data_IF_298550326674
#
_entry.id   IF_298550326674
#
_cell.length_a   1.000
_cell.length_b   1.000
_cell.length_c   1.000
_cell.angle_alpha   90.00
_cell.angle_beta   90.00
_cell.angle_gamma   90.00
#
_symmetry.space_group_name_H-M   'P 1'
#
loop_
_entity.id
_entity.type
_entity.pdbx_description
1 polymer ?
#
# COMPACT_ATOMS: atom_id res chain seq x y z
N UNK A 1 10.51 -33.43 -33.82
CA UNK A 1 9.42 -33.88 -33.43
C UNK A 1 8.76 -33.05 -32.81
N UNK A 2 7.42 -32.91 -31.98
CA UNK A 2 6.88 -32.71 -30.69
C UNK A 2 7.71 -32.21 -29.57
N UNK A 3 8.27 -33.61 -29.21
CA UNK A 3 9.09 -33.93 -28.07
C UNK A 3 10.37 -32.75 -28.07
N UNK A 4 10.73 -32.61 -29.37
CA UNK A 4 11.82 -31.99 -29.51
C UNK A 4 11.99 -30.37 -29.42
N UNK A 5 10.27 -30.14 -29.87
CA UNK A 5 9.98 -28.88 -29.40
C UNK A 5 9.90 -28.22 -28.41
N UNK A 6 9.28 -29.09 -27.27
CA UNK A 6 9.17 -29.20 -25.89
C UNK A 6 10.45 -28.96 -25.33
N UNK A 7 11.33 -29.93 -25.35
CA UNK A 7 12.16 -29.57 -24.89
C UNK A 7 12.97 -28.54 -25.64
N UNK A 8 13.08 -28.05 -26.52
CA UNK A 8 14.15 -26.64 -26.98
C UNK A 8 13.51 -25.58 -26.38
N UNK A 9 11.80 -25.53 -25.65
CA UNK A 9 11.39 -24.72 -25.14
C UNK A 9 11.42 -24.72 -23.55
N UNK A 10 11.95 -25.71 -23.34
CA UNK A 10 12.45 -25.78 -21.46
C UNK A 10 13.40 -24.92 -21.63
N UNK A 11 14.42 -25.68 -22.56
CA UNK A 11 16.19 -25.21 -22.95
C UNK A 11 15.92 -23.81 -22.53
N UNK A 12 14.96 -23.32 -23.52
CA UNK A 12 15.23 -21.38 -23.82
C UNK A 12 14.23 -21.01 -22.07
N UNK A 13 13.45 -21.58 -22.26
CA UNK A 13 13.42 -21.16 -20.35
C UNK A 13 14.06 -21.24 -19.13
N UNK A 14 14.99 -22.36 -19.59
CA UNK A 14 16.12 -22.26 -18.42
C UNK A 14 16.87 -20.93 -18.70
N UNK A 15 17.73 -20.97 -19.98
CA UNK A 15 18.57 -20.10 -20.81
C UNK A 15 18.40 -18.41 -19.54
N UNK A 16 16.81 -18.41 -19.50
CA UNK A 16 16.56 -17.04 -19.19
C UNK A 16 16.16 -16.84 -17.61
N UNK A 17 16.85 -18.12 -17.09
CA UNK A 17 16.85 -18.60 -15.31
C UNK A 17 17.73 -17.94 -14.67
N UNK A 18 17.66 -17.89 -13.62
CA UNK A 18 18.29 -17.08 -12.61
C UNK A 18 19.15 -18.42 -11.86
N UNK A 19 18.73 -19.83 -12.81
CA UNK A 19 19.93 -20.71 -12.03
C UNK A 19 20.99 -20.83 -13.18
N UNK A 20 20.82 -20.72 -14.61
CA UNK A 20 21.49 -20.58 -15.72
C UNK A 20 22.33 -19.34 -15.49
N UNK A 21 21.98 -18.09 -15.06
CA UNK A 21 23.13 -17.17 -14.38
C UNK A 21 24.21 -17.86 -13.36
N UNK A 22 23.82 -18.71 -13.06
CA UNK A 22 24.41 -19.23 -11.56
C UNK A 22 24.97 -20.83 -11.87
N UNK A 23 24.97 -21.16 -13.18
CA UNK A 23 25.62 -22.53 -13.87
C UNK A 23 25.01 -23.74 -13.02
N UNK A 24 24.11 -23.57 -12.88
CA UNK A 24 22.70 -24.66 -12.35
C UNK A 24 21.96 -24.70 -13.77
N UNK A 25 22.53 -26.57 -13.71
CA UNK A 25 22.03 -27.16 -14.86
C UNK A 25 21.17 -28.20 -15.08
N UNK A 26 20.67 -28.58 -16.11
CA UNK A 26 19.66 -29.63 -16.29
C UNK A 26 19.80 -30.57 -15.39
N UNK A 27 20.96 -31.15 -15.13
CA UNK A 27 22.01 -32.22 -14.35
C UNK A 27 21.73 -31.79 -12.27
N UNK A 28 21.80 -30.76 -12.83
CA UNK A 28 21.89 -30.36 -11.16
C UNK A 28 20.28 -30.87 -10.87
N UNK A 29 19.28 -30.25 -11.38
CA UNK A 29 18.14 -30.71 -10.57
C UNK A 29 17.23 -32.28 -11.49
N UNK A 30 18.02 -32.52 -12.43
CA UNK A 30 17.05 -33.82 -12.76
C UNK A 30 17.93 -35.20 -13.02
N UNK A 31 19.57 -34.72 -12.23
CA UNK A 31 19.99 -36.32 -12.58
C UNK A 31 20.66 -36.54 -13.81
N UNK A 32 21.31 -37.47 -13.89
CA UNK A 32 21.47 -38.19 -15.41
C UNK A 32 23.48 -38.02 -15.52
N UNK A 33 24.13 -38.50 -16.22
CA UNK A 33 25.28 -38.00 -16.79
C UNK A 33 25.67 -37.10 -18.03
N UNK A 34 25.75 -35.80 -17.84
CA UNK A 34 26.11 -34.63 -19.29
C UNK A 34 27.17 -34.97 -19.35
N UNK A 35 28.17 -35.76 -19.61
CA UNK A 35 29.43 -36.32 -20.20
C UNK A 35 29.08 -37.51 -21.56
N UNK A 36 27.92 -37.84 -20.83
CA UNK A 36 27.54 -38.84 -21.79
C UNK A 36 27.44 -38.80 -23.67
N UNK A 37 27.79 -39.84 -24.03
CA UNK A 37 27.52 -39.91 -25.58
C UNK A 37 26.41 -39.71 -26.37
N UNK A 38 24.99 -40.54 -25.52
CA UNK A 38 24.16 -41.17 -26.03
C UNK A 38 22.97 -40.46 -24.78
N UNK A 39 21.72 -40.53 -25.62
CA UNK A 39 20.62 -39.91 -24.76
C UNK A 39 20.49 -41.41 -23.49
N UNK A 40 20.25 -42.44 -24.31
CA UNK A 40 20.46 -43.68 -23.30
C UNK A 40 21.63 -44.05 -22.32
N UNK A 41 22.32 -43.57 -22.44
CA UNK A 41 23.89 -43.31 -21.47
C UNK A 41 23.73 -42.32 -20.45
N UNK A 42 22.76 -40.88 -20.52
CA UNK A 42 23.11 -40.17 -19.99
C UNK A 42 21.73 -39.99 -19.34
N UNK A 43 20.79 -40.94 -19.16
CA UNK A 43 19.23 -40.91 -18.80
C UNK A 43 19.29 -42.21 -18.16
N UNK A 44 20.58 -43.46 -18.10
CA UNK A 44 20.59 -44.60 -17.47
C UNK A 44 20.41 -44.47 -16.02
N UNK A 45 19.33 -45.40 -15.29
CA UNK A 45 19.32 -45.53 -13.86
C UNK A 45 20.46 -45.12 -13.01
N UNK A 46 21.22 -45.62 -13.38
CA UNK A 46 22.81 -45.76 -12.75
C UNK A 46 23.37 -44.22 -12.15
N UNK A 47 22.73 -43.36 -13.33
CA UNK A 47 23.35 -41.97 -13.57
C UNK A 47 22.73 -41.11 -12.32
N UNK A 48 21.59 -41.82 -12.02
CA UNK A 48 20.82 -40.69 -11.00
C UNK A 48 19.44 -39.66 -11.62
N UNK A 49 19.17 -40.08 -12.71
CA UNK A 49 18.43 -39.61 -13.61
C UNK A 49 16.89 -39.71 -13.19
N UNK A 50 16.11 -38.73 -12.70
CA UNK A 50 14.57 -38.85 -12.31
C UNK A 50 13.44 -38.74 -13.63
N UNK A 51 14.36 -38.29 -14.83
CA UNK A 51 12.94 -37.43 -15.58
C UNK A 51 12.27 -36.11 -15.01
N UNK A 52 10.95 -36.63 -15.15
CA UNK A 52 10.06 -35.50 -14.70
C UNK A 52 9.63 -35.89 -13.25
N UNK A 53 10.27 -34.45 -12.01
CA UNK A 53 10.19 -35.12 -10.30
C UNK A 53 8.29 -35.29 -10.51
N UNK A 54 7.98 -36.19 -9.78
CA UNK A 54 6.63 -36.38 -8.57
C UNK A 54 6.30 -34.72 -8.09
N UNK A 55 4.91 -34.48 -8.02
CA UNK A 55 4.62 -33.08 -7.48
C UNK A 55 5.60 -33.26 -6.02
N UNK A 56 5.38 -34.57 -5.45
CA UNK A 56 5.53 -34.40 -3.76
C UNK A 56 7.09 -34.06 -4.17
N UNK A 57 8.09 -34.34 -4.63
CA UNK A 57 9.10 -34.76 -4.54
C UNK A 57 9.91 -33.24 -4.91
N UNK A 58 8.76 -32.43 -5.64
CA UNK A 58 9.61 -30.78 -5.90
C UNK A 58 9.75 -30.34 -4.64
N UNK A 59 9.10 -30.09 -3.48
CA UNK A 59 9.60 -29.10 -2.39
C UNK A 59 11.25 -29.76 -1.77
N UNK A 60 11.19 -30.92 -1.86
CA UNK A 60 12.60 -31.42 -1.65
C UNK A 60 13.62 -30.90 -2.67
N UNK A 61 13.17 -30.99 -3.59
CA UNK A 61 14.33 -31.45 -4.94
C UNK A 61 14.83 -29.92 -4.63
N UNK A 62 14.23 -28.86 -4.61
CA UNK A 62 14.10 -27.15 -4.52
C UNK A 62 14.94 -27.31 -3.32
N UNK A 63 14.34 -27.59 -2.06
CA UNK A 63 15.17 -27.76 -0.35
C UNK A 63 17.04 -28.68 -0.83
N UNK A 64 16.77 -29.09 -1.63
CA UNK A 64 17.74 -29.90 -1.09
C UNK A 64 19.33 -28.97 -1.50
N UNK A 65 19.20 -27.64 -2.47
CA UNK A 65 19.90 -26.54 -2.06
C UNK A 65 19.80 -25.43 -1.19
N UNK A 66 18.11 -24.92 -1.23
CA UNK A 66 17.63 -23.64 -0.84
C UNK A 66 17.48 -23.80 0.38
N UNK A 67 17.79 -25.29 1.41
CA UNK A 67 17.60 -24.96 2.41
C UNK A 67 19.32 -25.55 3.70
N UNK A 68 19.94 -25.73 2.04
CA UNK A 68 21.75 -25.82 2.62
C UNK A 68 22.07 -24.02 3.05
N UNK A 69 22.53 -24.08 3.98
CA UNK A 69 23.11 -22.91 4.73
C UNK A 69 24.18 -22.49 3.69
N UNK A 70 25.53 -23.54 3.76
CA UNK A 70 26.76 -23.63 2.77
C UNK A 70 26.70 -22.79 1.16
N UNK A 71 25.38 -23.52 0.58
CA UNK A 71 25.36 -23.21 -0.93
C UNK A 71 24.56 -21.80 -0.63
N UNK A 72 23.89 -21.88 -0.15
CA UNK A 72 22.66 -20.26 -0.19
C UNK A 72 23.35 -19.03 0.57
N UNK A 73 24.69 -19.32 1.52
CA UNK A 73 25.54 -17.78 1.71
C UNK A 73 26.14 -17.22 0.81
N UNK A 74 26.65 -17.32 0.05
CA UNK A 74 27.27 -16.68 -1.22
C UNK A 74 25.80 -16.08 -1.97
N UNK A 75 24.66 -16.22 -1.77
CA UNK A 75 23.89 -15.40 -2.35
C UNK A 75 23.04 -14.63 -1.66
N UNK A 76 23.34 -14.72 -0.48
CA UNK A 76 22.18 -14.05 0.37
C UNK A 76 21.21 -14.24 0.91
N UNK A 77 20.70 -15.55 0.33
CA UNK A 77 19.40 -16.14 0.56
C UNK A 77 18.89 -17.05 1.56
N UNK A 78 18.08 -16.48 2.57
CA UNK A 78 17.35 -17.27 3.37
C UNK A 78 17.40 -18.42 3.74
N UNK A 79 17.62 -19.56 3.98
CA UNK A 79 17.36 -21.17 3.93
C UNK A 79 16.56 -21.62 4.76
N UNK A 80 15.29 -20.72 5.27
CA UNK A 80 14.62 -21.41 5.86
C UNK A 80 12.89 -21.77 4.91
N UNK A 81 13.09 -21.38 3.75
CA UNK A 81 11.81 -21.54 2.79
C UNK A 81 11.33 -22.95 2.87
N UNK A 82 11.86 -23.81 2.71
CA UNK A 82 11.48 -24.81 2.56
C UNK A 82 10.27 -25.62 3.97
N UNK A 83 11.48 -25.06 5.29
CA UNK A 83 10.76 -25.49 6.38
C UNK A 83 9.85 -25.10 6.75
N UNK A 84 8.98 -23.88 6.35
CA UNK A 84 8.08 -22.89 6.35
C UNK A 84 7.12 -23.92 5.11
N UNK A 85 7.24 -24.07 3.86
CA UNK A 85 6.61 -24.74 3.07
C UNK A 85 5.99 -25.56 3.74
N UNK A 86 6.67 -26.70 4.31
CA UNK A 86 6.29 -27.84 4.69
C UNK A 86 5.21 -27.68 6.16
N UNK A 87 5.63 -26.23 7.03
CA UNK A 87 4.56 -26.10 7.80
C UNK A 87 3.22 -24.92 7.02
N UNK A 88 3.04 -24.64 6.08
CA UNK A 88 1.97 -24.52 5.24
C UNK A 88 0.72 -25.46 5.17
N UNK A 89 -0.53 -24.45 4.83
CA UNK A 89 -1.34 -25.28 4.49
C UNK A 89 -1.19 -26.22 3.29
N UNK A 90 -0.61 -25.53 2.09
CA UNK A 90 0.44 -26.30 1.18
C UNK A 90 1.22 -27.10 1.32
N UNK A 91 1.79 -27.10 1.96
CA UNK A 91 3.00 -27.91 2.24
C UNK A 91 2.05 -29.46 2.87
N UNK A 92 1.16 -29.16 3.87
CA UNK A 92 0.68 -30.05 5.05
C UNK A 92 -0.87 -31.01 4.27
N UNK A 93 -0.96 -30.04 3.08
CA UNK A 93 -1.86 -30.84 2.21
C UNK A 93 -1.11 -32.19 1.29
N UNK A 94 0.42 -31.56 1.14
CA UNK A 94 0.70 -32.11 0.07
C UNK A 94 1.55 -33.25 0.45
N UNK A 95 1.96 -33.48 1.91
CA UNK A 95 2.31 -34.45 2.50
C UNK A 95 1.20 -35.60 2.73
N UNK A 96 -0.18 -35.35 2.72
CA UNK A 96 -1.57 -35.85 2.82
C UNK A 96 -1.43 -36.81 1.20
N UNK A 97 -0.86 -36.08 0.04
CA UNK A 97 -1.23 -36.51 -1.17
C UNK A 97 -2.33 -36.17 -2.03
N UNK A 98 -2.66 -34.66 -1.25
CA UNK A 98 -3.26 -33.74 -1.95
C UNK A 98 -2.49 -33.13 -3.56
N UNK A 99 -2.58 -33.48 -4.51
CA UNK A 99 -1.80 -32.90 -5.34
C UNK A 99 -2.54 -31.71 -6.42
N UNK A 100 -3.18 -31.10 -5.52
CA UNK A 100 -4.12 -30.04 -6.20
C UNK A 100 -3.13 -28.66 -5.65
N UNK A 101 -2.55 -28.96 -4.47
CA UNK A 101 -1.84 -27.82 -3.53
C UNK A 101 -0.53 -27.50 -4.21
N UNK A 102 -0.52 -26.04 -4.25
CA UNK A 102 0.95 -25.35 -5.21
C UNK A 102 2.44 -25.70 -4.57
N UNK A 103 2.78 -26.29 -4.70
CA UNK A 103 4.91 -26.34 -4.51
C UNK A 103 5.47 -25.53 -4.67
N UNK A 104 6.63 -25.41 -5.28
CA UNK A 104 8.06 -24.63 -5.20
C UNK A 104 7.54 -23.48 -6.87
N UNK A 105 7.00 -24.90 -7.36
CA UNK A 105 7.67 -23.93 -9.18
C UNK A 105 5.86 -23.78 -9.63
N UNK A 106 5.04 -24.00 -8.80
CA UNK A 106 3.43 -23.22 -9.00
C UNK A 106 3.53 -21.61 -9.01
N UNK A 107 4.71 -21.30 -7.85
CA UNK A 107 4.36 -19.93 -8.02
C UNK A 107 5.99 -19.60 -8.12
N UNK A 108 7.01 -19.98 -8.75
CA UNK A 108 7.96 -19.59 -9.07
C UNK A 108 8.55 -19.70 -10.26
N UNK A 109 7.68 -20.84 -11.16
CA UNK A 109 8.22 -21.47 -12.40
C UNK A 109 8.87 -22.69 -12.06
N UNK A 110 9.06 -23.48 -13.61
CA UNK A 110 9.63 -24.78 -13.33
C UNK A 110 11.24 -24.56 -14.04
N UNK A 111 11.49 -24.10 -15.27
CA UNK A 111 12.74 -23.56 -16.01
C UNK A 111 13.08 -22.28 -15.76
N UNK A 112 11.82 -21.36 -16.24
CA UNK A 112 12.12 -19.97 -16.47
C UNK A 112 12.37 -19.52 -14.38
N UNK A 113 13.07 -19.73 -13.85
CA UNK A 113 12.57 -18.86 -12.52
C UNK A 113 13.70 -17.61 -12.72
N UNK A 114 12.81 -16.71 -12.19
CA UNK A 114 13.83 -15.26 -12.18
C UNK A 114 13.86 -14.76 -10.77
N UNK A 115 14.69 -13.87 -10.19
CA UNK A 115 14.79 -13.30 -8.89
C UNK A 115 13.16 -12.46 -8.80
N UNK A 116 13.08 -12.73 -7.37
CA UNK A 116 11.84 -12.17 -6.54
C UNK A 116 11.51 -10.74 -7.00
N UNK A 117 12.92 -10.01 -7.53
CA UNK A 117 13.00 -8.50 -7.48
C UNK A 117 13.10 -8.30 -9.26
N UNK A 118 12.66 -9.29 -9.99
CA UNK A 118 12.80 -8.83 -11.33
C UNK A 118 11.10 -8.88 -11.91
N UNK A 119 10.76 -7.41 -12.66
CA UNK A 119 9.51 -7.33 -12.66
C UNK A 119 8.38 -8.35 -13.47
N UNK A 120 9.41 -9.55 -14.13
CA UNK A 120 8.91 -10.61 -15.47
C UNK A 120 8.39 -11.79 -14.09
N UNK A 121 8.87 -11.76 -12.80
CA UNK A 121 8.85 -12.77 -12.13
C UNK A 121 7.51 -12.99 -11.92
N UNK A 122 6.79 -14.18 -11.51
CA UNK A 122 5.68 -14.57 -11.12
C UNK A 122 5.66 -14.01 -9.86
N UNK A 123 6.50 -14.37 -8.77
CA UNK A 123 6.86 -13.51 -7.52
C UNK A 123 7.09 -12.15 -7.13
N UNK A 124 7.23 -11.51 -7.95
CA UNK A 124 7.18 -9.87 -8.03
C UNK A 124 5.87 -9.57 -7.20
N UNK A 125 6.20 -8.00 -6.42
CA UNK A 125 5.19 -7.97 -5.57
C UNK A 125 3.79 -7.73 -6.27
N UNK A 126 3.78 -7.10 -6.89
CA UNK A 126 2.58 -6.54 -8.11
C UNK A 126 2.29 -8.29 -8.81
N UNK A 127 2.90 -8.56 -8.88
CA UNK A 127 2.56 -10.13 -9.75
C UNK A 127 1.83 -11.17 -8.86
N UNK A 128 2.09 -11.35 -7.76
CA UNK A 128 1.65 -12.15 -6.15
C UNK A 128 0.30 -12.04 -6.68
N UNK A 129 -0.17 -11.45 -6.36
CA UNK A 129 -2.07 -11.71 -6.41
C UNK A 129 -2.42 -11.88 -7.65
N UNK A 130 -1.88 -11.89 -8.73
CA UNK A 130 -2.42 -12.68 -10.28
C UNK A 130 -1.94 -14.28 -9.86
N UNK A 131 -0.93 -14.45 -9.59
CA UNK A 131 -0.10 -16.22 -9.19
C UNK A 131 -0.79 -16.41 -7.88
N UNK A 132 -1.49 -15.92 -7.42
CA UNK A 132 -2.06 -16.56 -6.11
C UNK A 132 -3.63 -17.04 -6.82
N UNK A 133 -4.35 -15.83 -7.24
CA UNK A 133 -5.45 -16.23 -8.22
C UNK A 133 -5.38 -16.92 -9.55
N UNK A 134 -4.76 -17.37 -9.96
CA UNK A 134 -4.58 -18.76 -10.96
C UNK A 134 -5.21 -19.71 -10.46
N UNK A 135 -4.93 -20.23 -8.91
CA UNK A 135 -5.69 -21.94 -8.55
C UNK A 135 -7.05 -21.03 -7.37
N UNK A 136 -6.57 -20.00 -6.79
CA UNK A 136 -7.25 -19.23 -5.56
C UNK A 136 -8.78 -18.61 -6.36
N UNK A 137 -8.50 -18.16 -7.52
CA UNK A 137 -10.04 -17.53 -8.24
C UNK A 137 -10.66 -18.45 -9.20
N UNK A 138 -10.52 -20.35 -9.42
CA UNK A 138 -10.92 -21.25 -10.06
C UNK A 138 -11.87 -21.57 -8.90
N UNK A 139 -12.91 -22.06 -9.51
CA UNK A 139 -14.41 -22.46 -8.87
C UNK A 139 -13.86 -23.93 -8.41
N UNK A 140 -13.65 -24.52 -9.93
CA UNK A 140 -14.03 -25.74 -9.83
C UNK A 140 -12.74 -26.80 -8.70
N UNK A 141 -11.50 -25.93 -8.86
CA UNK A 141 -10.08 -26.11 -7.93
C UNK A 141 -10.44 -26.32 -6.51
N UNK A 142 -11.52 -24.79 -6.31
CA UNK A 142 -11.46 -24.33 -4.71
C UNK A 142 -12.37 -24.96 -3.86
N UNK A 143 -13.70 -25.74 -4.50
CA UNK A 143 -14.82 -26.31 -4.09
C UNK A 143 -14.51 -27.08 -3.13
N UNK A 144 -13.58 -28.34 -3.37
CA UNK A 144 -13.14 -29.18 -2.40
C UNK A 144 -12.36 -28.92 -1.01
N UNK A 145 -12.27 -27.38 -0.73
CA UNK A 145 -11.68 -26.94 -0.09
C UNK A 145 -12.61 -25.65 0.92
N UNK A 146 -14.01 -25.90 0.29
CA UNK A 146 -14.84 -24.46 0.49
C UNK A 146 -14.00 -23.43 1.14
N UNK A 147 -13.20 -23.12 0.13
CA UNK A 147 -12.67 -21.91 -0.26
C UNK A 147 -13.25 -20.57 -1.23
N UNK A 148 -14.05 -19.61 -0.51
CA UNK A 148 -14.32 -18.57 -1.92
C UNK A 148 -13.23 -18.63 -3.21
N UNK A 149 -13.60 -18.15 -4.17
CA UNK A 149 -12.98 -17.51 -5.45
C UNK A 149 -12.78 -16.25 -5.65
N UNK A 150 -13.34 -15.48 -4.80
CA UNK A 150 -13.79 -13.93 -5.28
C UNK A 150 -12.83 -12.80 -4.32
N UNK A 151 -11.53 -13.44 -3.44
CA UNK A 151 -10.66 -12.90 -2.53
C UNK A 151 -9.76 -11.82 -3.53
N UNK A 152 -9.37 -12.56 -4.82
CA UNK A 152 -8.47 -11.23 -5.55
C UNK A 152 -9.52 -10.35 -6.21
N UNK A 153 -10.61 -10.81 -6.60
CA UNK A 153 -11.91 -9.38 -7.01
C UNK A 153 -11.77 -8.33 -6.18
N UNK A 154 -11.85 -9.26 -4.71
CA UNK A 154 -12.14 -8.30 -3.36
C UNK A 154 -10.78 -7.19 -3.62
N UNK A 155 -9.64 -8.13 -3.36
CA UNK A 155 -8.14 -6.93 -3.03
C UNK A 155 -8.15 -6.11 -3.91
N UNK A 156 -8.55 -5.98 -5.67
CA UNK A 156 -8.41 -4.97 -6.69
C UNK A 156 -9.21 -3.83 -6.09
N UNK A 157 -10.27 -4.44 -5.40
CA UNK A 157 -11.26 -3.03 -4.90
C UNK A 157 -10.59 -2.62 -4.26
N UNK A 158 -9.66 -3.03 -2.78
CA UNK A 158 -9.19 -2.31 -1.81
C UNK A 158 -8.44 -1.51 -2.00
N UNK A 159 -8.20 -0.29 -0.66
CA UNK A 159 -7.16 0.51 -0.88
C UNK A 159 -5.39 0.21 -0.75
N UNK A 160 -5.23 -1.28 -0.63
CA UNK A 160 -4.12 -1.75 -0.80
C UNK A 160 -3.85 -2.44 -1.84
N UNK A 161 -5.19 -2.90 -2.73
CA UNK A 161 -4.93 -3.40 -3.99
C UNK A 161 -4.80 -2.27 -5.39
N UNK A 162 -5.48 -0.96 -4.62
CA UNK A 162 -5.60 0.19 -5.62
C UNK A 162 -3.75 0.40 -5.56
N UNK A 163 -3.13 0.68 -4.25
CA UNK A 163 -1.91 1.17 -3.96
C UNK A 163 -0.98 0.42 -4.87
N UNK A 164 -1.15 -0.72 -4.62
CA UNK A 164 0.03 -2.00 -5.35
C UNK A 164 0.12 -2.18 -6.51
N UNK A 165 -1.32 -2.27 -7.51
CA UNK A 165 -1.36 -2.33 -8.96
C UNK A 165 -2.04 -1.17 -9.32
N UNK A 166 -2.45 -0.73 -9.11
CA UNK A 166 -2.66 1.04 -9.94
C UNK A 166 -1.12 2.08 -9.87
N UNK A 167 -0.84 2.38 -8.21
CA UNK A 167 -0.46 3.24 -8.01
C UNK A 167 1.32 2.38 -8.14
N UNK A 168 1.78 1.16 -8.16
CA UNK A 168 2.81 0.60 -8.01
C UNK A 168 3.56 1.21 -7.02
N UNK A 169 3.17 1.37 -5.29
CA UNK A 169 3.82 1.69 -4.73
C UNK A 169 3.94 0.14 -4.08
N UNK A 170 4.73 -0.62 -4.22
CA UNK A 170 5.30 -2.13 -3.46
C UNK A 170 5.29 -1.92 -1.98
N UNK A 171 5.42 -1.16 -1.34
CA UNK A 171 5.13 -1.05 -0.24
C UNK A 171 3.49 -1.51 0.54
N UNK A 172 2.91 -1.47 -0.02
CA UNK A 172 1.42 -2.10 -0.31
C UNK A 172 1.48 -3.27 -0.37
N UNK A 173 0.53 -3.98 1.13
CA UNK A 173 0.83 -5.52 1.04
C UNK A 173 0.01 -5.84 0.08
N UNK A 174 0.59 -7.28 -0.26
CA UNK A 174 -0.28 -8.33 -1.17
C UNK A 174 -0.41 -9.46 -0.14
N UNK A 175 -1.19 -10.66 -1.30
CA UNK A 175 -1.49 -11.76 -0.31
C UNK A 175 -0.50 -12.25 0.25
N UNK A 176 0.59 -12.43 0.18
CA UNK A 176 2.01 -12.99 0.57
C UNK A 176 2.20 -12.24 1.73
N UNK A 177 2.31 -10.87 1.50
CA UNK A 177 1.94 -10.08 2.90
C UNK A 177 1.38 -10.83 4.15
N UNK A 178 0.05 -10.61 4.04
CA UNK A 178 -0.58 -11.12 5.48
C UNK A 178 -0.83 -12.56 5.23
N UNK A 179 -0.40 -13.46 4.51
CA UNK A 179 -1.04 -15.10 4.76
C UNK A 179 0.30 -15.80 4.76
N UNK A 180 1.56 -14.80 4.86
CA UNK A 180 2.95 -15.33 4.80
C UNK A 180 3.18 -15.87 2.92
N UNK A 181 4.94 -16.07 3.16
CA UNK A 181 5.16 -16.14 2.07
C UNK A 181 5.64 -17.32 1.82
N UNK A 182 6.25 -18.18 2.56
CA UNK A 182 6.66 -20.18 2.09
C UNK A 182 5.53 -20.62 3.09
N UNK A 183 5.40 -19.80 4.51
CA UNK A 183 4.62 -20.42 5.54
C UNK A 183 3.11 -20.12 4.85
N UNK A 184 2.79 -20.06 4.05
CA UNK A 184 1.07 -19.65 3.36
C UNK A 184 0.45 -20.42 4.32
N UNK A 185 -0.77 -19.83 5.18
CA UNK A 185 -1.68 -20.09 5.69
C UNK A 185 -2.85 -19.28 6.66
N UNK A 186 -4.35 -19.03 6.08
CA UNK A 186 -5.07 -18.44 6.68
C UNK A 186 -4.68 -17.43 8.10
N UNK A 187 -4.24 -16.47 8.36
CA UNK A 187 -4.61 -15.45 9.49
C UNK A 187 -5.47 -16.25 10.07
N UNK A 188 -5.03 -16.61 11.56
CA UNK A 188 -5.90 -16.98 12.82
C UNK A 188 -6.99 -15.75 13.18
N UNK A 189 -8.13 -16.20 13.84
CA UNK A 189 -8.83 -14.87 13.96
C UNK A 189 -8.07 -13.73 15.17
N UNK A 190 -6.92 -14.93 16.36
CA UNK A 190 -6.53 -14.05 16.93
C UNK A 190 -5.15 -13.43 16.58
N UNK A 191 -4.78 -13.89 15.53
CA UNK A 191 -3.54 -13.33 14.69
C UNK A 191 -3.93 -11.77 13.77
N UNK A 192 -5.32 -12.17 13.46
CA UNK A 192 -5.71 -10.03 12.96
C UNK A 192 -5.32 -9.18 12.70
N UNK A 193 -5.43 -8.68 14.18
CA UNK A 193 -4.43 -7.75 14.77
C UNK A 193 -3.00 -7.56 14.55
N UNK A 194 -2.00 -8.51 15.11
CA UNK A 194 -0.78 -8.62 14.90
C UNK A 194 -0.27 -8.43 12.89
N UNK A 195 -1.10 -9.18 12.26
CA UNK A 195 -0.89 -8.77 10.87
C UNK A 195 -1.02 -7.57 10.25
N UNK A 196 -2.46 -6.69 10.88
CA UNK A 196 -2.46 -5.57 10.34
C UNK A 196 -1.70 -4.58 10.87
N UNK A 197 -1.68 -4.95 12.01
CA UNK A 197 -0.34 -3.74 13.41
C UNK A 197 1.39 -4.59 12.64
N UNK A 198 1.28 -4.81 11.84
CA UNK A 198 2.90 -4.78 11.12
C UNK A 198 3.60 -3.98 10.63
N UNK A 199 2.31 -3.19 9.73
CA UNK A 199 2.35 -1.53 8.81
C UNK A 199 1.69 -0.85 10.36
N UNK A 200 0.37 -1.07 10.72
CA UNK A 200 -0.33 -0.53 11.40
C UNK A 200 -0.21 -0.08 12.73
N UNK A 201 1.02 -0.37 12.85
CA UNK A 201 1.36 -0.39 14.39
C UNK A 201 0.65 0.57 15.89
N UNK A 202 0.97 2.03 15.28
CA UNK A 202 -0.35 2.51 16.13
C UNK A 202 -1.34 2.70 16.25
N UNK A 203 -2.15 2.05 15.57
CA UNK A 203 -3.71 2.12 15.22
C UNK A 203 -3.82 0.62 16.23
N UNK A 204 -2.99 -0.36 15.94
CA UNK A 204 -2.94 -1.81 16.77
C UNK A 204 -2.92 -1.13 18.51
N UNK A 205 -1.56 -0.34 18.82
CA UNK A 205 -1.59 -0.02 20.13
C UNK A 205 -2.68 0.51 20.77
N UNK A 206 -3.45 1.51 19.75
CA UNK A 206 -4.77 1.96 20.40
C UNK A 206 -5.61 1.35 20.52
N UNK A 207 -5.91 0.48 19.78
CA UNK A 207 -7.23 -0.65 19.76
C UNK A 207 -6.67 -1.97 20.69
N UNK A 208 -5.64 -2.42 21.13
CA UNK A 208 -4.94 -3.29 22.17
C UNK A 208 -5.38 -2.60 23.55
N UNK A 209 -5.84 -1.10 23.74
CA UNK A 209 -6.93 -0.47 24.67
C UNK A 209 -8.09 -0.11 25.06
N UNK A 210 -8.45 -0.77 23.50
CA UNK A 210 -10.13 -0.82 23.60
C UNK A 210 -10.63 -1.64 24.52
N UNK A 211 -12.07 -1.51 24.60
CA UNK A 211 -12.88 -2.75 24.84
C UNK A 211 -12.60 -3.63 23.91
N UNK A 212 -12.51 -3.00 22.60
CA UNK A 212 -12.80 -4.65 22.15
C UNK A 212 -11.58 -5.44 21.74
N UNK A 213 -10.42 -5.07 22.85
CA UNK A 213 -9.42 -6.01 22.16
C UNK A 213 -9.43 -7.47 23.62
N UNK A 214 -10.69 -7.47 23.78
CA UNK A 214 -10.92 -8.75 24.82
C UNK A 214 -10.57 -9.74 23.74
N UNK A 215 -10.31 -11.13 25.11
CA UNK A 215 -10.25 -12.54 24.06
C UNK A 215 -12.07 -13.06 23.97
N UNK A 216 -12.52 -12.45 24.21
CA UNK A 216 -14.00 -12.98 23.79
C UNK A 216 -14.01 -13.39 22.45
N UNK A 217 -14.49 -14.28 21.72
CA UNK A 217 -14.87 -14.56 20.42
C UNK A 217 -15.78 -13.45 19.18
N UNK A 218 -16.69 -12.74 20.08
CA UNK A 218 -17.61 -11.91 19.72
C UNK A 218 -17.08 -11.09 20.02
N UNK A 219 -15.72 -10.57 20.51
CA UNK A 219 -15.17 -9.13 20.11
C UNK A 219 -14.27 -8.99 18.52
N UNK A 220 -14.80 -7.77 18.11
CA UNK A 220 -14.80 -7.24 16.64
C UNK A 220 -13.26 -7.17 16.26
N UNK A 221 -12.27 -7.66 15.38
CA UNK A 221 -11.07 -7.43 14.93
C UNK A 221 -11.09 -6.66 14.16
N UNK A 222 -9.89 -5.85 13.89
CA UNK A 222 -10.02 -5.40 12.11
C UNK A 222 -10.68 -5.16 11.39
N UNK A 223 -10.81 -6.70 10.60
CA UNK A 223 -11.22 -7.42 8.92
C UNK A 223 -13.09 -6.72 9.32
N UNK A 224 -13.28 -6.72 11.03
CA UNK A 224 -14.95 -6.52 11.11
C UNK A 224 -15.35 -5.50 10.45
N UNK A 225 -14.76 -4.24 10.91
CA UNK A 225 -14.86 -2.96 10.56
C UNK A 225 -13.90 -2.22 9.28
N UNK A 226 -13.11 -2.75 9.01
CA UNK A 226 -12.37 -2.74 7.87
C UNK A 226 -12.48 -3.29 6.46
N UNK A 227 -12.95 -4.75 6.76
CA UNK A 227 -13.41 -5.60 5.58
C UNK A 227 -11.79 -6.51 5.50
N UNK A 228 -11.89 -7.89 4.94
CA UNK A 228 -11.13 -8.98 4.79
C UNK A 228 -10.28 -8.33 3.72
N UNK A 229 -10.54 -8.93 2.28
CA UNK A 229 -10.24 -8.74 1.37
C UNK A 229 -10.37 -7.24 0.58
N UNK A 230 -11.43 -6.54 0.69
CA UNK A 230 -11.97 -5.60 0.42
C UNK A 230 -11.66 -4.13 1.45
N UNK A 231 -10.27 -4.42 2.09
CA UNK A 231 -10.14 -3.16 2.64
C UNK A 231 -10.54 -1.78 2.21
N UNK A 232 -11.66 -1.36 3.07
CA UNK A 232 -12.40 0.01 2.06
C UNK A 232 -11.48 1.34 2.56
N UNK A 233 -11.52 2.35 2.16
CA UNK A 233 -11.15 3.41 2.86
C UNK A 233 -11.88 3.93 4.23
N UNK A 234 -11.51 4.30 5.41
CA UNK A 234 -12.37 4.50 6.56
C UNK A 234 -13.24 5.83 6.07
N UNK A 235 -14.98 5.67 6.09
CA UNK A 235 -15.61 6.20 6.15
C UNK A 235 -16.19 7.18 7.05
N UNK A 236 -17.08 7.89 7.08
CA UNK A 236 -17.98 8.65 8.38
C UNK A 236 -19.01 7.84 8.81
N UNK A 237 -19.54 6.38 7.37
CA UNK A 237 -20.49 5.64 7.45
C UNK A 237 -20.54 4.64 8.21
N UNK A 238 -18.91 4.30 8.64
CA UNK A 238 -18.80 3.27 9.64
C UNK A 238 -19.55 3.51 11.18
N UNK A 239 -19.51 4.78 11.60
CA UNK A 239 -19.92 5.01 12.57
C UNK A 239 -21.55 5.06 12.77
N UNK A 240 -22.37 5.79 12.05
CA UNK A 240 -23.56 6.20 11.81
C UNK A 240 -24.55 5.21 11.03
N UNK A 241 -23.98 4.30 10.53
CA UNK A 241 -24.49 3.36 9.59
C UNK A 241 -24.82 4.12 8.25
N UNK A 242 -25.32 2.87 7.40
CA UNK A 242 -26.14 3.32 6.04
C UNK A 242 -25.00 2.42 5.16
N UNK A 243 -23.46 2.07 5.75
CA UNK A 243 -23.17 1.14 4.53
C UNK A 243 -23.08 -0.72 5.73
N UNK A 244 -22.06 -1.43 4.87
CA UNK A 244 -22.08 -2.63 5.82
C UNK A 244 -20.80 -2.17 6.51
N UNK A 245 -20.46 -2.79 8.25
CA UNK A 245 -19.72 -2.89 8.58
C UNK A 245 -19.32 -1.66 9.47
N UNK A 246 -20.42 -1.22 10.47
CA UNK A 246 -20.54 -0.25 10.98
C UNK A 246 -20.86 -0.55 12.89
N UNK A 247 -20.75 0.19 13.43
CA UNK A 247 -21.26 0.32 15.51
C UNK A 247 -22.34 -0.43 15.46
N UNK A 248 -23.28 0.31 14.67
CA UNK A 248 -25.10 -0.20 14.91
C UNK A 248 -25.24 -1.62 14.58
N UNK A 249 -24.31 -2.10 13.87
CA UNK A 249 -24.76 -3.69 13.52
C UNK A 249 -24.50 -4.72 14.54
N UNK A 250 -23.53 -3.95 15.57
CA UNK A 250 -23.73 -5.09 16.85
C UNK A 250 -23.96 -3.94 18.16
N UNK A 251 -24.30 -3.13 18.02
CA UNK A 251 -24.64 -2.01 18.84
C UNK A 251 -26.29 -1.20 18.59
N UNK A 252 -27.18 -1.00 19.91
CA UNK A 252 -28.16 -0.48 19.36
C UNK A 252 -27.92 1.02 19.58
N UNK A 253 -29.03 1.52 19.04
CA UNK A 253 -28.81 2.77 18.66
C UNK A 253 -28.95 3.71 19.94
N UNK A 254 -29.51 3.66 21.28
CA UNK A 254 -29.44 4.45 21.75
C UNK A 254 -28.66 3.95 23.33
N UNK A 255 -27.63 3.31 22.96
CA UNK A 255 -26.69 2.36 23.81
C UNK A 255 -25.65 3.63 23.71
N UNK A 256 -24.65 3.33 24.96
CA UNK A 256 -23.61 4.01 25.29
C UNK A 256 -22.37 3.72 24.20
N UNK A 257 -22.35 2.71 23.54
CA UNK A 257 -21.64 2.40 22.50
C UNK A 257 -21.37 3.59 21.06
N UNK A 258 -23.02 3.50 21.35
CA UNK A 258 -24.02 4.46 19.75
C UNK A 258 -23.26 5.71 19.87
N UNK A 259 -23.45 6.55 21.41
CA UNK A 259 -23.47 7.81 21.64
C UNK A 259 -21.92 8.04 21.71
N UNK A 260 -20.88 6.84 21.76
CA UNK A 260 -19.43 7.45 21.52
C UNK A 260 -18.63 7.39 20.30
N UNK A 261 -19.76 6.16 19.58
CA UNK A 261 -18.97 6.46 18.15
C UNK A 261 -19.69 7.73 17.68
N UNK A 262 -20.97 8.46 17.84
CA UNK A 262 -21.61 9.45 17.55
C UNK A 262 -20.46 10.99 17.94
N UNK A 263 -20.15 10.58 19.18
CA UNK A 263 -19.28 11.90 19.84
C UNK A 263 -17.81 12.02 18.79
N UNK A 264 -17.61 10.91 18.59
CA UNK A 264 -15.76 10.44 17.63
C UNK A 264 -16.71 10.87 16.46
N UNK A 265 -17.43 10.42 15.71
CA UNK A 265 -17.31 11.31 14.35
C UNK A 265 -17.68 12.67 14.29
N UNK A 266 -17.98 13.41 15.41
CA UNK A 266 -18.65 14.28 15.17
C UNK A 266 -17.61 15.38 15.68
N UNK A 267 -16.29 15.06 16.28
CA UNK A 267 -15.32 15.68 16.74
C UNK A 267 -14.11 15.55 15.59
N UNK A 268 -13.97 14.56 15.17
CA UNK A 268 -13.44 14.39 13.85
C UNK A 268 -13.44 14.66 12.40
N UNK A 269 -15.03 14.56 12.23
CA UNK A 269 -15.38 15.58 10.98
C UNK A 269 -15.08 17.07 11.17
N UNK A 270 -15.63 17.84 12.70
CA UNK A 270 -15.12 19.00 12.75
C UNK A 270 -13.42 19.44 12.47
N UNK A 271 -12.66 18.71 13.35
CA UNK A 271 -11.25 18.63 13.01
C UNK A 271 -10.91 18.53 11.36
N UNK A 272 -11.49 17.53 10.86
CA UNK A 272 -11.55 17.29 8.99
C UNK A 272 -11.98 18.74 8.24
N UNK A 273 -13.15 18.97 8.46
CA UNK A 273 -13.77 20.09 7.96
C UNK A 273 -12.83 21.73 8.12
N UNK A 274 -12.27 22.32 9.59
CA UNK A 274 -11.57 22.86 10.08
C UNK A 274 -10.08 23.00 9.48
N UNK A 275 -9.35 21.65 9.11
CA UNK A 275 -8.25 21.30 8.31
C UNK A 275 -8.30 22.22 6.79
N UNK A 276 -9.65 21.22 5.59
CA UNK A 276 -10.39 21.63 4.70
C UNK A 276 -10.18 22.98 4.26
N UNK A 277 -11.18 24.16 5.52
CA UNK A 277 -10.71 25.54 5.69
C UNK A 277 -9.60 26.06 5.69
N UNK A 278 -8.85 25.82 6.28
CA UNK A 278 -7.66 26.16 6.56
C UNK A 278 -6.50 26.32 5.29
N UNK A 279 -6.90 24.87 4.32
CA UNK A 279 -6.15 24.61 3.34
C UNK A 279 -6.76 25.69 2.42
N UNK A 280 -7.71 25.38 2.28
CA UNK A 280 -8.44 26.34 0.57
C UNK A 280 -8.34 28.07 1.68
N UNK A 281 -7.54 28.68 2.65
CA UNK A 281 -7.79 29.88 3.08
C UNK A 281 -5.82 30.29 2.92
N UNK A 282 -5.21 29.37 2.88
CA UNK A 282 -3.82 29.38 2.41
C UNK A 282 -3.77 29.76 0.78
N UNK A 283 -4.44 28.55 0.21
CA UNK A 283 -4.27 28.66 -1.48
C UNK A 283 -4.93 30.15 -1.91
N UNK A 284 -6.03 30.75 -1.16
CA UNK A 284 -6.28 32.39 -1.46
C UNK A 284 -5.40 32.88 -1.42
N UNK A 285 -4.76 33.05 -0.08
CA UNK A 285 -3.16 33.79 0.00
C UNK A 285 -2.15 33.49 -1.33
N UNK A 286 -2.38 32.25 -0.98
CA UNK A 286 -0.88 32.08 -2.57
C UNK A 286 -1.61 32.35 -4.01
N UNK A 287 -2.71 32.03 -3.97
CA UNK A 287 -3.54 32.76 -5.52
C UNK A 287 -3.14 34.62 -5.53
N UNK A 288 -2.91 34.90 -4.16
CA UNK A 288 -2.69 36.39 -4.29
C UNK A 288 -0.80 36.93 -4.76
N UNK A 289 -0.03 35.35 -4.70
CA UNK A 289 1.21 35.85 -4.91
C UNK A 289 2.03 36.05 -3.34
N UNK A 290 1.31 35.53 -2.40
CA UNK A 290 1.86 35.98 -1.46
C UNK A 290 2.63 34.82 -0.59
N UNK A 291 3.14 35.15 0.73
CA UNK A 291 4.21 34.28 0.94
C UNK A 291 3.30 33.27 2.18
N UNK A 292 3.25 32.13 1.70
CA UNK A 292 2.31 30.83 2.86
C UNK A 292 3.00 30.27 3.32
N UNK A 293 4.75 29.85 3.56
CA UNK A 293 5.37 29.07 4.06
C UNK A 293 5.15 29.01 5.40
N UNK A 294 4.79 29.66 6.43
CA UNK A 294 4.68 29.53 8.07
C UNK A 294 3.71 28.95 8.09
N UNK A 295 2.29 29.56 7.42
CA UNK A 295 0.91 28.80 7.55
C UNK A 295 0.87 27.32 7.27
N UNK A 296 1.45 26.78 5.73
CA UNK A 296 1.73 25.69 5.85
C UNK A 296 2.16 24.86 6.79
N UNK A 297 3.77 25.44 7.28
CA UNK A 297 4.44 24.90 8.32
C UNK A 297 3.20 24.32 9.35
N UNK A 298 2.32 25.24 9.77
CA UNK A 298 1.06 25.07 11.16
C UNK A 298 0.19 23.99 10.69
N UNK A 299 -0.02 24.09 9.70
CA UNK A 299 -0.92 23.86 8.66
C UNK A 299 -0.44 21.91 8.50
N UNK A 300 0.33 21.50 8.14
CA UNK A 300 1.46 20.46 8.40
C UNK A 300 1.32 19.79 9.72
N UNK A 301 1.36 20.45 11.11
CA UNK A 301 1.61 20.53 12.51
C UNK A 301 -0.01 19.41 12.56
N UNK A 302 -0.80 20.63 12.52
CA UNK A 302 -2.48 20.12 12.10
C UNK A 302 -2.68 18.79 11.72
N UNK A 303 -2.46 18.71 10.62
CA UNK A 303 -2.42 17.13 9.69
C UNK A 303 -1.84 16.29 10.71
N UNK A 304 -0.72 16.76 11.50
CA UNK A 304 0.21 15.13 12.52
C UNK A 304 -0.81 14.99 13.59
N UNK A 305 -1.67 15.91 13.81
CA UNK A 305 -2.27 15.88 15.21
C UNK A 305 -3.73 14.97 14.70
N UNK A 306 -4.76 15.42 13.62
CA UNK A 306 -5.36 15.10 12.79
C UNK A 306 -4.84 13.41 12.47
N UNK A 307 -3.97 13.14 12.00
CA UNK A 307 -3.48 11.55 11.61
C UNK A 307 -3.64 11.18 12.99
N UNK A 308 -2.77 11.60 14.04
CA UNK A 308 -2.89 10.93 15.53
C UNK A 308 -4.17 11.02 16.03
N UNK A 309 -5.46 11.71 16.16
CA UNK A 309 -7.14 11.36 16.36
C UNK A 309 -7.65 10.14 15.46
N UNK A 310 -7.11 10.27 14.36
CA UNK A 310 -7.52 8.83 13.69
C UNK A 310 -6.73 7.58 13.96
N UNK A 311 -5.97 7.91 14.42
CA UNK A 311 -5.18 6.56 15.02
C UNK A 311 -5.89 6.25 16.37
N UNK A 312 -6.00 7.37 17.54
CA UNK A 312 -5.98 7.29 18.88
C UNK A 312 -7.72 6.74 18.76
N UNK A 313 -8.32 7.31 17.91
CA UNK A 313 -10.05 6.85 17.98
C UNK A 313 -10.48 5.02 18.45
N UNK A 314 -9.67 4.77 17.83
CA UNK A 314 -9.46 3.05 18.06
C UNK A 314 -9.31 2.69 19.66
N UNK A 315 -8.87 3.45 20.65
CA UNK A 315 -8.93 3.22 22.03
C UNK A 315 -10.72 3.40 22.37
N UNK A 316 -11.63 4.23 21.56
CA UNK A 316 -12.57 4.23 22.04
C UNK A 316 -12.87 5.26 23.27
N UNK A 317 -11.96 5.85 23.29
CA UNK A 317 -11.87 6.60 24.30
C UNK A 317 -12.38 8.79 23.99
N UNK A 318 -13.24 9.18 24.13
CA UNK A 318 -13.73 10.54 23.80
C UNK A 318 -12.46 11.65 24.00
N UNK A 319 -12.53 11.47 25.85
CA UNK A 319 -11.45 12.34 25.51
C UNK A 319 -10.13 12.47 25.44
N UNK A 320 -9.66 10.96 24.89
CA UNK A 320 -8.57 11.48 24.11
C UNK A 320 -8.07 11.62 22.74
N UNK A 321 -9.25 11.29 21.99
CA UNK A 321 -9.94 11.96 20.67
C UNK A 321 -10.21 13.15 20.73
N UNK A 322 -10.67 13.76 21.40
CA UNK A 322 -11.01 15.34 21.57
C UNK A 322 -9.86 16.49 22.12
N UNK A 323 -9.12 15.92 22.55
CA UNK A 323 -7.47 16.11 22.91
C UNK A 323 -6.58 16.88 21.50
N UNK A 324 -6.96 15.39 20.72
CA UNK A 324 -6.10 15.97 19.29
C UNK A 324 -6.81 16.72 18.35
N UNK A 325 -8.30 16.68 18.63
CA UNK A 325 -9.21 17.16 17.72
C UNK A 325 -9.11 18.72 18.28
N UNK A 326 -8.95 19.24 19.00
CA UNK A 326 -9.26 20.48 19.37
C UNK A 326 -8.10 21.11 19.38
N UNK A 327 -6.86 20.11 19.33
CA UNK A 327 -5.47 21.09 18.81
C UNK A 327 -5.50 20.80 17.29
N UNK A 328 -6.22 20.73 16.44
CA UNK A 328 -5.98 20.28 15.28
C UNK A 328 -6.74 22.00 15.19
N UNK A 329 -8.29 21.98 15.20
CA UNK A 329 -8.96 22.85 15.48
C UNK A 329 -8.48 24.37 15.90
N UNK A 330 -7.69 23.86 17.01
CA UNK A 330 -6.68 25.18 17.59
C UNK A 330 -5.92 25.90 16.30
N UNK A 331 -4.91 24.89 15.59
CA UNK A 331 -3.93 25.68 15.00
C UNK A 331 -4.51 26.31 13.38
N UNK A 332 -5.90 24.99 13.58
CA UNK A 332 -5.98 25.91 11.87
C UNK A 332 -6.77 27.04 11.99
N UNK A 333 -7.64 26.90 13.17
CA UNK A 333 -8.48 28.88 13.45
C UNK A 333 -7.27 29.81 13.18
N UNK A 334 -5.83 29.09 14.04
CA UNK A 334 -5.04 30.75 14.23
C UNK A 334 -4.69 31.08 12.42
N UNK A 335 -4.11 29.78 11.63
CA UNK A 335 -3.96 29.34 9.96
C UNK A 335 -5.18 30.40 9.31
N UNK A 336 -6.43 30.30 9.43
CA UNK A 336 -7.36 31.27 8.61
C UNK A 336 -7.36 32.52 9.21
N UNK A 337 -6.81 32.62 10.68
CA UNK A 337 -6.96 34.39 11.02
C UNK A 337 -5.84 34.87 10.24
N UNK A 338 -4.50 34.20 10.25
CA UNK A 338 -2.96 34.69 9.40
C UNK A 338 -3.70 35.01 7.95
N UNK A 339 -4.24 33.82 7.46
CA UNK A 339 -5.08 34.13 6.30
C UNK A 339 -5.59 34.99 6.01
N UNK A 340 -6.54 35.82 6.97
CA UNK A 340 -7.36 36.74 6.72
C UNK A 340 -6.90 37.99 6.70
N UNK A 341 -5.82 38.10 7.43
CA UNK A 341 -5.21 38.96 7.73
C UNK A 341 -4.02 39.38 6.84
N UNK A 342 -3.50 38.49 5.84
CA UNK A 342 -2.79 38.48 4.72
C UNK A 342 -3.34 39.49 3.51
N UNK A 343 -4.72 38.65 3.75
CA UNK A 343 -5.49 39.05 2.73
C UNK A 343 -5.88 40.67 2.90
N UNK A 344 -6.47 40.90 3.95
CA UNK A 344 -6.51 42.48 3.82
C UNK A 344 -5.80 43.35 3.87
N UNK A 345 -4.06 43.07 4.47
CA UNK A 345 -2.98 43.77 4.00
C UNK A 345 -2.90 43.78 2.90
N UNK A 346 -2.88 42.64 2.03
CA UNK A 346 -2.76 42.72 0.52
C UNK A 346 -3.41 43.91 -0.10
N UNK A 347 -4.88 43.54 0.11
CA UNK A 347 -5.77 44.85 -0.10
C UNK A 347 -6.05 46.04 0.25
N UNK A 348 -5.22 46.49 1.34
CA UNK A 348 -4.75 47.97 1.76
C UNK A 348 -3.69 48.01 0.95
N UNK A 349 -2.14 47.58 0.60
CA UNK A 349 -1.27 47.74 0.28
C UNK A 349 -1.56 48.15 -1.04
N UNK A 350 -2.92 47.22 -2.05
CA UNK A 350 -2.92 47.81 -3.37
C UNK A 350 -3.86 48.82 -3.54
N UNK A 351 -4.54 49.02 -2.44
CA UNK A 351 -5.53 50.56 -2.21
C UNK A 351 -4.57 51.74 -2.52
N UNK A 352 -3.38 51.61 -1.23
CA UNK A 352 -2.63 52.44 -1.21
C UNK A 352 -1.77 52.71 -2.52
N UNK A 353 -1.16 51.77 -3.39
CA UNK A 353 -0.02 51.75 -4.23
C UNK A 353 -1.44 52.77 -5.36
N UNK A 354 -2.56 52.29 -5.84
CA UNK A 354 -3.47 53.29 -6.65
C UNK A 354 -3.36 54.68 -6.10
N UNK A 355 -3.64 55.03 -4.83
CA UNK A 355 -3.59 56.34 -4.60
C UNK A 355 -2.55 57.08 -5.09
N UNK A 356 -1.15 56.14 -4.58
CA UNK A 356 -0.20 56.51 -4.93
C UNK A 356 0.36 56.73 -6.45
N UNK A 357 -0.01 56.01 -7.39
CA UNK A 357 0.00 55.89 -8.69
C UNK A 357 -0.93 57.89 -9.34
N UNK A 358 -1.91 57.47 -9.17
CA UNK A 358 -2.69 58.86 -9.27
C UNK A 358 -2.07 59.74 -8.76
N UNK A 359 -1.38 60.13 -7.74
CA UNK A 359 -1.48 61.15 -7.25
C UNK A 359 0.06 61.43 -8.15
N UNK A 360 1.10 60.72 -8.33
CA UNK A 360 2.10 61.07 -8.84
C UNK A 360 1.21 61.12 -10.60
N UNK A 361 0.72 60.61 -11.39
CA UNK A 361 0.23 61.10 -12.57
C UNK A 361 -0.53 62.52 -12.87
N UNK A 362 -0.89 63.09 -11.42
CA UNK A 362 -1.43 64.28 -11.20
C UNK A 362 -0.67 65.25 -10.99
N UNK A 363 0.44 65.10 -10.51
CA UNK A 363 1.97 65.87 -10.73
C UNK A 363 3.00 65.71 -11.99
N UNK A 364 3.02 64.71 -12.34
CA UNK A 364 3.33 64.49 -14.13
C UNK A 364 3.47 65.10 -14.82
N UNK A 365 1.98 64.38 -15.30
CA UNK A 365 0.98 65.21 -16.42
C UNK A 365 1.04 66.33 -16.51
N UNK A 366 0.41 67.67 -15.70
CA UNK A 366 0.91 68.55 -15.83
C UNK A 366 2.65 69.79 -16.29
N UNK A 367 3.62 68.74 -15.15
CA UNK A 367 4.94 69.38 -15.35
C UNK A 367 4.64 68.76 -17.10
N UNK A 368 4.64 67.67 -17.57
CA UNK A 368 5.11 67.50 -18.78
C UNK A 368 4.41 68.56 -19.69
N UNK A 369 3.07 68.99 -19.50
CA UNK A 369 2.57 70.11 -20.21
C UNK A 369 3.36 71.49 -20.41
N UNK A 370 3.52 71.65 -18.86
CA UNK A 370 4.14 72.93 -18.58
C UNK A 370 5.84 72.67 -19.89
N UNK A 371 6.42 71.34 -19.41
CA UNK A 371 7.74 71.88 -19.93
C UNK A 371 7.39 71.37 -21.66
N UNK A 372 6.73 71.29 -22.57
CA UNK A 372 6.24 71.00 -23.44
C UNK A 372 6.10 72.33 -24.42
N UNK A 373 5.16 72.98 -23.34
CA UNK A 373 5.00 74.60 -23.53
C UNK A 373 6.00 75.52 -24.02
N UNK A 374 7.16 75.33 -22.23
CA UNK A 374 8.46 76.01 -22.80
C UNK A 374 9.00 75.52 -23.66
N UNK A 375 9.36 74.57 -24.47
CA UNK A 375 10.32 73.87 -25.00
C UNK A 375 9.59 74.14 -26.86
N UNK A 376 8.36 74.58 -26.44
CA UNK A 376 7.95 75.10 -28.25
C UNK A 376 8.38 76.55 -28.00
N UNK A 377 7.96 77.12 -26.70
CA UNK A 377 8.12 78.39 -26.69
C UNK A 377 9.50 79.46 -27.28
N UNK A 378 10.40 78.01 -26.52
CA UNK A 378 12.07 78.16 -26.65
C UNK A 378 12.41 77.88 -28.15
N UNK A 379 11.69 77.36 -28.92
CA UNK A 379 11.66 77.32 -30.87
C UNK A 379 11.36 78.21 -31.57
N UNK A 380 9.86 79.18 -30.51
CA UNK A 380 9.49 80.48 -31.25
C UNK A 380 10.39 81.63 -31.08
N UNK A 381 11.52 81.40 -30.35
CA UNK A 381 12.20 82.52 -29.82
C UNK A 381 13.61 82.76 -30.13
N UNK A 382 13.97 81.36 -31.23
CA UNK A 382 15.10 81.51 -31.82
C UNK A 382 15.00 81.53 -33.29
N UNK A 383 14.01 81.74 -34.10
CA UNK A 383 13.14 82.90 -34.86
C UNK A 383 13.70 84.37 -35.26
#
# INVERSE_FOLDING_TARGET
TLEDDHLAEMATQWQRSIHAERDVSCVDCHGGDSAAKTKEEAKAPETGYIGIPAKTDIPALCGSCHADVVAMRQYDLPTDQYAKYQESVHGLRLAESDLNVATCFDCHGGHQILKANDPASTVYPSNVPTTCANCHADEELMAPYDIPTNQFSLYKQSVHGHALLDNQDFRAPNCATCHGTHGAAPPGFEEVANVCGSCHSATQDNYLKSPHASDDELSPKCVNCHGRYDVSEPSEAMYLGGEARHCGECHSPDSEPSQVAQTLHDDLTAAAGSYEEAEAAIEEVRGLGMLVAQMEGRLREANTDLVSARAVQHTLNVDAVQLRTDEVITITNEVKADAQAAIAENLFRRQAMIIAIVAIGITIVPLYLIKRELDQQLEESDF
#
